data_IF_437961427840
#
_entry.id   IF_437961427840
#
_cell.length_a   1.000
_cell.length_b   1.000
_cell.length_c   1.000
_cell.angle_alpha   90.00
_cell.angle_beta   90.00
_cell.angle_gamma   90.00
#
_symmetry.space_group_name_H-M   'P 1'
#
loop_
_entity.id
_entity.type
_entity.pdbx_description
1 polymer ?
#
# COMPACT_ATOMS: atom_id res chain seq x y z
N UNK A 1 5.10 -7.59 -13.86
CA UNK A 1 4.93 -8.25 -11.89
C UNK A 1 6.18 -9.05 -12.64
N UNK A 2 6.49 -9.77 -13.89
CA UNK A 2 7.00 -10.57 -14.14
C UNK A 2 8.68 -10.41 -13.68
N UNK A 3 8.88 -9.17 -14.24
CA UNK A 3 10.02 -8.47 -14.06
C UNK A 3 10.77 -7.71 -12.55
N UNK A 4 9.62 -7.32 -11.75
CA UNK A 4 9.72 -7.21 -10.31
C UNK A 4 10.04 -8.64 -9.56
N UNK A 5 9.14 -9.29 -9.99
CA UNK A 5 9.86 -10.68 -9.27
C UNK A 5 11.24 -11.38 -9.27
N UNK A 6 11.59 -11.06 -10.45
CA UNK A 6 12.83 -11.77 -10.98
C UNK A 6 13.70 -10.47 -10.46
N UNK A 7 13.55 -9.83 -10.42
CA UNK A 7 14.58 -8.24 -9.61
C UNK A 7 14.85 -8.65 -8.21
N UNK A 8 13.78 -9.08 -7.50
CA UNK A 8 13.61 -9.34 -5.85
C UNK A 8 14.42 -11.12 -5.84
N UNK A 9 14.66 -10.99 -6.69
CA UNK A 9 15.50 -12.64 -7.00
C UNK A 9 14.63 -13.99 -6.01
N UNK A 10 13.38 -13.51 -6.30
CA UNK A 10 12.61 -14.62 -6.53
C UNK A 10 12.08 -15.06 -7.87
N UNK A 11 11.57 -16.67 -7.63
CA UNK A 11 11.66 -17.51 -8.75
C UNK A 11 10.17 -17.19 -9.16
N UNK A 12 10.25 -17.11 -10.54
CA UNK A 12 9.00 -17.16 -11.19
C UNK A 12 8.58 -17.97 -12.01
N UNK A 13 7.66 -18.65 -12.03
CA UNK A 13 7.21 -20.52 -12.55
C UNK A 13 7.33 -20.46 -13.96
N UNK A 14 8.10 -21.61 -14.41
CA UNK A 14 8.29 -21.70 -15.77
C UNK A 14 6.71 -21.96 -16.20
N UNK A 15 5.55 -21.89 -15.67
CA UNK A 15 4.52 -22.85 -16.21
C UNK A 15 3.66 -21.79 -16.87
N UNK A 16 2.64 -22.66 -17.47
CA UNK A 16 1.05 -21.77 -17.65
C UNK A 16 0.72 -20.89 -17.03
N UNK A 17 0.72 -19.72 -16.91
CA UNK A 17 0.07 -19.06 -15.16
C UNK A 17 -1.49 -18.38 -16.40
N UNK A 18 -2.36 -18.73 -15.75
CA UNK A 18 -3.82 -18.00 -15.76
C UNK A 18 -4.06 -17.16 -14.51
N UNK A 19 -4.54 -16.09 -14.87
CA UNK A 19 -5.47 -15.31 -13.82
C UNK A 19 -6.14 -15.18 -14.14
N UNK A 20 -7.37 -15.16 -12.99
CA UNK A 20 -8.59 -14.97 -13.63
C UNK A 20 -8.88 -13.66 -12.20
N UNK A 21 -9.23 -12.11 -12.84
CA UNK A 21 -9.52 -10.87 -12.19
C UNK A 21 -11.03 -10.59 -12.08
N UNK A 22 -11.76 -11.68 -10.68
CA UNK A 22 -13.11 -10.75 -10.73
C UNK A 22 -13.40 -9.77 -9.98
N UNK A 23 -14.81 -9.51 -9.63
CA UNK A 23 -15.49 -9.51 -10.73
C UNK A 23 -15.11 -8.78 -12.09
N UNK A 24 -15.59 -9.42 -12.93
CA UNK A 24 -15.23 -8.66 -14.78
C UNK A 24 -15.48 -7.49 -15.15
N UNK A 25 -16.40 -7.05 -14.15
CA UNK A 25 -17.29 -5.35 -14.86
C UNK A 25 -16.73 -4.62 -14.32
N UNK A 26 -15.48 -5.01 -13.17
CA UNK A 26 -15.28 -3.63 -12.54
C UNK A 26 -13.95 -3.33 -13.33
N UNK A 27 -13.40 -1.72 -13.77
CA UNK A 27 -12.75 -1.51 -14.27
C UNK A 27 -10.98 -1.55 -13.23
N UNK A 28 -10.53 -2.15 -14.61
CA UNK A 28 -8.57 -2.61 -13.77
C UNK A 28 -7.80 -1.74 -14.52
N UNK A 29 -7.97 -0.53 -14.68
CA UNK A 29 -7.22 0.04 -15.35
C UNK A 29 -5.82 0.27 -14.18
N UNK A 30 -4.63 1.04 -14.86
CA UNK A 30 -3.61 1.01 -13.98
C UNK A 30 -2.66 -0.07 -13.52
N UNK A 31 -1.75 -0.22 -13.30
CA UNK A 31 -0.62 -0.93 -12.52
C UNK A 31 -1.07 -1.25 -10.69
N UNK A 32 -2.72 -1.00 -10.11
CA UNK A 32 -2.92 -0.99 -9.16
C UNK A 32 -2.90 -2.35 -8.56
N UNK A 33 -3.31 -3.45 -9.01
CA UNK A 33 -3.53 -4.91 -8.98
C UNK A 33 -2.20 -5.78 -9.03
N UNK A 34 -0.86 -5.10 -9.58
CA UNK A 34 -0.08 -5.26 -9.54
C UNK A 34 0.88 -6.27 -8.59
N UNK A 35 1.03 -5.51 -7.46
CA UNK A 35 0.93 -6.18 -6.07
C UNK A 35 0.55 -7.88 -6.06
N UNK A 36 -1.05 -7.97 -5.66
CA UNK A 36 -2.24 -8.70 -5.58
C UNK A 36 -1.13 -9.82 -6.69
N UNK A 37 -1.41 -9.88 -8.07
CA UNK A 37 -0.91 -10.61 -8.87
C UNK A 37 0.66 -11.13 -8.64
N UNK A 38 1.14 -10.26 -8.01
CA UNK A 38 2.65 -11.07 -7.58
C UNK A 38 2.80 -11.82 -6.55
N UNK A 39 2.11 -11.33 -5.29
CA UNK A 39 1.64 -12.24 -4.15
C UNK A 39 0.68 -13.43 -4.73
N UNK A 40 0.24 -13.63 -5.67
CA UNK A 40 -0.75 -14.66 -5.64
C UNK A 40 -0.47 -15.90 -6.72
N UNK A 41 0.95 -15.49 -7.31
CA UNK A 41 1.99 -15.99 -8.36
C UNK A 41 2.59 -16.71 -7.08
N UNK A 42 3.58 -15.87 -6.29
CA UNK A 42 4.42 -16.33 -5.38
C UNK A 42 3.43 -17.49 -4.42
N UNK A 43 1.97 -17.45 -4.31
CA UNK A 43 2.01 -18.11 -3.48
C UNK A 43 1.43 -19.74 -3.83
N UNK A 44 1.03 -19.74 -5.68
CA UNK A 44 1.13 -20.62 -6.00
C UNK A 44 2.61 -21.35 -6.29
N UNK A 45 3.33 -20.63 -6.61
CA UNK A 45 4.99 -21.33 -6.74
C UNK A 45 5.83 -21.70 -5.43
N UNK A 46 4.84 -21.64 -4.27
CA UNK A 46 5.38 -21.92 -2.81
C UNK A 46 6.19 -20.81 -2.34
N UNK A 47 6.18 -19.93 -2.78
CA UNK A 47 7.42 -18.68 -1.95
C UNK A 47 6.49 -18.12 -1.07
N UNK A 48 5.07 -18.43 -0.55
CA UNK A 48 4.65 -17.74 0.37
C UNK A 48 3.03 -18.53 0.20
N UNK A 49 3.26 -18.83 2.09
CA UNK A 49 1.98 -19.58 2.17
C UNK A 49 0.38 -18.54 2.12
N UNK A 50 -0.30 -19.56 1.16
CA UNK A 50 -1.39 -18.68 0.92
C UNK A 50 -2.42 -18.54 1.70
N UNK A 51 -2.53 -19.18 2.69
CA UNK A 51 -3.40 -18.62 4.16
C UNK A 51 -2.96 -17.67 4.60
N UNK A 52 -1.45 -17.11 4.73
CA UNK A 52 -0.97 -15.99 5.12
C UNK A 52 -1.49 -14.62 4.13
N UNK A 53 -1.75 -15.11 3.14
CA UNK A 53 -3.03 -13.75 1.90
C UNK A 53 -4.14 -13.68 2.86
N UNK A 54 -5.04 -14.73 2.85
CA UNK A 54 -6.36 -14.77 3.23
C UNK A 54 -7.10 -13.12 4.29
N UNK A 55 -5.90 -13.01 5.40
CA UNK A 55 -6.33 -11.83 5.99
C UNK A 55 -6.31 -10.14 5.05
N UNK A 56 -5.17 -10.44 4.84
CA UNK A 56 -4.95 -9.31 3.70
C UNK A 56 -5.24 -9.16 2.65
N UNK A 57 -5.28 -7.20 2.47
CA UNK A 57 -5.93 -6.76 0.87
C UNK A 57 -4.68 -6.29 0.75
N UNK A 58 -4.72 -6.23 -0.53
CA UNK A 58 -3.50 -5.60 -1.33
C UNK A 58 -3.64 -4.22 -2.23
N UNK A 59 -2.86 -3.34 -2.66
CA UNK A 59 -2.95 -2.52 -3.51
C UNK A 59 -1.34 -1.62 -3.99
N UNK A 60 -1.05 -1.85 -5.14
CA UNK A 60 0.12 -1.51 -5.56
C UNK A 60 0.56 -1.70 -6.84
N UNK A 61 1.03 -0.58 -7.49
CA UNK A 61 2.34 -0.78 -8.74
C UNK A 61 3.13 -1.10 -8.40
N UNK A 62 3.87 -2.02 -9.43
CA UNK A 62 5.24 -2.83 -9.11
C UNK A 62 6.30 -2.12 -9.89
N UNK A 63 7.16 -1.02 -9.87
CA UNK A 63 8.16 -1.29 -10.89
C UNK A 63 9.13 -2.55 -11.29
N UNK A 64 9.79 -2.56 -12.51
CA UNK A 64 10.20 -3.38 -13.04
C UNK A 64 11.52 -3.84 -11.96
N UNK A 65 11.85 -3.05 -11.04
CA UNK A 65 12.98 -3.35 -9.95
C UNK A 65 12.44 -4.06 -9.01
N UNK A 66 11.37 -4.10 -9.06
CA UNK A 66 10.27 -4.53 -7.53
C UNK A 66 9.97 -3.92 -6.50
N UNK A 67 10.28 -2.24 -6.83
CA UNK A 67 9.75 -1.40 -6.10
C UNK A 67 8.20 -1.19 -5.94
N UNK A 68 7.18 -0.49 -5.27
CA UNK A 68 6.10 -0.43 -5.19
C UNK A 68 5.76 1.21 -5.51
N UNK A 69 5.60 1.55 -6.51
CA UNK A 69 4.49 3.24 -6.46
C UNK A 69 3.58 3.04 -6.09
N UNK A 70 3.33 4.69 -5.58
CA UNK A 70 2.28 5.48 -5.17
C UNK A 70 1.38 4.75 -6.35
N UNK A 71 -0.19 4.83 -6.02
CA UNK A 71 -1.22 5.12 -6.78
C UNK A 71 -1.97 6.22 -6.51
N UNK A 72 -3.10 6.23 -7.05
CA UNK A 72 -3.97 7.49 -6.99
C UNK A 72 -5.26 6.75 -6.34
N UNK A 73 -5.50 7.69 -5.35
CA UNK A 73 -7.13 6.73 -4.33
C UNK A 73 -6.97 5.72 -3.46
N UNK A 74 -5.81 5.54 -2.90
CA UNK A 74 -5.96 4.77 -2.18
C UNK A 74 -7.18 4.50 -0.80
N UNK A 75 -7.27 6.07 -0.71
CA UNK A 75 -8.15 5.90 0.70
C UNK A 75 -9.62 5.48 0.47
N UNK A 76 -10.52 5.42 -0.20
CA UNK A 76 -11.27 4.80 -0.31
C UNK A 76 -11.16 2.92 -0.07
N UNK A 77 -10.54 2.50 -0.55
CA UNK A 77 -9.99 0.53 -0.63
C UNK A 77 -9.54 0.51 1.35
N UNK A 78 -8.56 1.86 1.36
CA UNK A 78 -8.37 1.44 2.59
C UNK A 78 -9.55 1.76 4.07
N UNK A 79 -10.28 2.38 3.63
CA UNK A 79 -11.50 2.83 4.07
C UNK A 79 -12.67 1.36 4.24
N UNK A 80 -12.36 0.81 3.31
CA UNK A 80 -13.17 -0.26 3.06
C UNK A 80 -12.75 -1.66 3.56
N UNK A 81 -11.39 -2.15 3.74
CA UNK A 81 -11.03 -2.47 4.44
C UNK A 81 -11.03 -2.89 5.69
N UNK A 82 -11.06 -1.28 6.42
CA UNK A 82 -10.99 -0.85 7.90
C UNK A 82 -12.58 -1.39 8.32
N UNK A 83 -13.41 -1.29 7.59
CA UNK A 83 -14.75 -1.70 7.46
C UNK A 83 -14.87 -2.82 7.94
N UNK A 84 -14.32 -3.78 6.87
CA UNK A 84 -13.84 -5.25 6.64
C UNK A 84 -13.66 -5.63 7.85
N UNK A 85 -12.93 -5.38 8.99
CA UNK A 85 -11.82 -5.77 9.52
C UNK A 85 -10.76 -6.09 9.23
N UNK A 86 -10.15 -6.21 7.80
CA UNK A 86 -9.35 -6.65 7.16
C UNK A 86 -8.09 -5.87 7.58
N UNK A 87 -6.68 -6.52 7.47
CA UNK A 87 -5.82 -6.36 6.89
C UNK A 87 -5.41 -5.34 5.74
N UNK A 88 -4.83 -4.46 5.36
CA UNK A 88 -4.45 -4.31 4.24
C UNK A 88 -2.85 -3.47 3.96
N UNK A 89 -1.84 -3.77 2.70
CA UNK A 89 -0.63 -3.52 2.51
C UNK A 89 -0.61 -2.38 1.31
N UNK A 90 -0.55 -1.19 1.43
CA UNK A 90 -0.37 -0.22 0.45
C UNK A 90 0.68 -0.16 0.34
N UNK A 91 1.44 1.32 -0.65
CA UNK A 91 2.63 1.73 -1.40
C UNK A 91 2.76 2.38 0.04
N UNK A 92 4.24 3.02 0.21
CA UNK A 92 4.99 3.73 1.17
C UNK A 92 4.33 4.84 1.09
N UNK A 93 4.35 5.39 -0.38
CA UNK A 93 4.74 6.83 -0.95
C UNK A 93 2.79 6.94 -0.57
N UNK A 94 1.85 6.11 -0.48
CA UNK A 94 0.41 6.29 -0.15
C UNK A 94 0.17 6.26 1.39
N UNK A 95 1.39 6.56 2.52
CA UNK A 95 1.26 6.63 3.51
C UNK A 95 0.26 7.53 4.97
N UNK A 96 0.56 9.08 3.90
CA UNK A 96 -0.40 9.73 4.37
C UNK A 96 -1.92 9.83 4.06
N UNK A 97 -2.25 9.23 2.94
CA UNK A 97 -3.49 9.25 2.29
C UNK A 97 -4.06 7.94 3.10
N UNK A 98 -2.98 6.92 3.50
CA UNK A 98 -3.67 5.41 4.03
C UNK A 98 -3.90 6.14 5.41
N UNK A 99 -3.14 6.58 6.00
CA UNK A 99 -3.38 7.29 7.43
C UNK A 99 -4.22 7.96 7.86
N UNK A 100 -4.88 8.83 6.94
CA UNK A 100 -6.06 9.24 7.04
C UNK A 100 -7.44 8.46 7.49
N UNK A 101 -7.33 7.71 7.06
CA UNK A 101 -8.53 6.64 7.42
C UNK A 101 -8.42 5.91 8.78
N UNK A 102 -7.45 6.15 9.58
CA UNK A 102 -7.18 5.98 11.17
C UNK A 102 -7.35 4.81 11.52
N UNK A 103 -7.14 3.88 10.72
CA UNK A 103 -7.05 2.11 10.71
C UNK A 103 -5.87 1.71 11.22
N UNK A 104 -6.35 0.84 12.22
CA UNK A 104 -5.06 0.00 13.31
C UNK A 104 -4.07 -0.92 12.12
N UNK A 105 -4.55 -1.56 11.30
CA UNK A 105 -4.52 -2.66 10.49
C UNK A 105 -3.52 -2.48 9.09
N UNK A 106 -3.26 -1.47 8.97
CA UNK A 106 -3.01 -0.58 7.34
C UNK A 106 -1.27 -0.65 7.59
N UNK A 107 -0.93 -1.31 6.39
CA UNK A 107 0.60 -1.57 6.89
C UNK A 107 1.26 -0.56 5.59
N UNK A 108 2.26 0.14 5.68
CA UNK A 108 3.09 0.17 4.24
C UNK A 108 4.36 0.04 3.75
N UNK A 109 4.61 -0.49 2.48
CA UNK A 109 6.07 -1.06 1.79
C UNK A 109 6.57 -0.49 0.83
N UNK A 110 7.56 -0.83 1.06
CA UNK A 110 8.76 0.04 -0.17
C UNK A 110 8.63 -0.61 -1.88
N UNK A 111 8.65 -1.96 -1.32
CA UNK A 111 8.91 -3.15 -2.24
C UNK A 111 8.60 -4.70 -2.24
N UNK A 112 8.39 -4.94 -2.87
CA UNK A 112 7.75 -6.49 -3.43
C UNK A 112 8.33 -7.60 -2.22
N UNK A 113 9.83 -7.54 -1.93
CA UNK A 113 10.56 -8.40 -1.13
C UNK A 113 10.43 -8.16 0.53
N UNK A 114 9.94 -6.89 0.74
CA UNK A 114 9.27 -6.21 2.04
C UNK A 114 7.81 -7.10 2.48
N UNK A 115 6.74 -6.63 1.33
CA UNK A 115 5.91 -7.45 1.70
C UNK A 115 5.69 -9.05 2.09
N UNK A 116 6.85 -10.04 1.10
CA UNK A 116 7.00 -11.31 1.11
C UNK A 116 7.54 -11.09 2.77
N UNK A 117 8.69 -10.48 3.06
CA UNK A 117 9.60 -11.09 4.47
C UNK A 117 8.33 -10.94 6.09
N UNK A 118 7.13 -9.70 5.59
CA UNK A 118 6.19 -9.37 6.20
C UNK A 118 5.28 -10.67 6.19
N UNK A 119 4.88 -11.08 5.22
CA UNK A 119 3.92 -12.27 4.89
C UNK A 119 4.60 -13.95 5.95
N UNK A 120 5.83 -14.14 5.63
CA UNK A 120 6.28 -15.04 5.90
C UNK A 120 6.75 -14.73 7.99
N UNK A 121 6.92 -13.55 8.62
CA UNK A 121 6.67 -13.64 9.58
C UNK A 121 8.07 -13.02 10.33
N UNK A 122 8.98 -12.60 8.91
CA UNK A 122 10.79 -12.24 9.19
C UNK A 122 10.88 -10.95 9.33
N UNK A 123 9.92 -10.00 9.06
CA UNK A 123 9.96 -8.67 9.44
C UNK A 123 8.60 -7.94 9.48
N UNK A 124 8.38 -7.02 10.16
CA UNK A 124 6.66 -6.56 10.56
C UNK A 124 7.35 -5.18 9.61
N UNK A 125 5.73 -4.38 9.42
CA UNK A 125 5.82 -3.71 8.05
C UNK A 125 5.61 -2.61 9.02
N UNK A 126 5.92 -0.96 9.08
CA UNK A 126 5.41 0.15 9.61
C UNK A 126 3.90 0.38 9.26
N UNK A 127 2.96 0.25 10.24
CA UNK A 127 1.43 0.90 10.11
C UNK A 127 2.03 2.37 9.35
N UNK A 128 0.87 2.86 8.80
CA UNK A 128 0.23 3.72 8.11
C UNK A 128 -0.31 4.99 9.27
N UNK A 129 -0.84 4.39 9.96
CA UNK A 129 -1.33 5.47 11.34
C UNK A 129 -0.25 6.41 11.77
N UNK A 130 1.08 5.74 12.46
CA UNK A 130 2.20 6.16 12.73
C UNK A 130 2.51 7.75 11.74
N UNK A 131 2.29 7.45 10.52
CA UNK A 131 2.66 8.65 9.73
C UNK A 131 1.92 9.43 9.91
N UNK A 132 0.23 9.57 10.71
CA UNK A 132 -0.39 10.72 10.38
C UNK A 132 -0.02 11.50 12.26
N UNK A 133 0.61 10.68 13.13
CA UNK A 133 1.13 11.65 13.94
C UNK A 133 2.13 12.60 13.90
N UNK A 134 3.31 12.02 12.92
CA UNK A 134 3.87 13.66 12.83
C UNK A 134 3.26 14.80 11.77
N UNK A 135 2.40 14.61 11.42
CA UNK A 135 1.27 15.74 10.16
C UNK A 135 0.52 16.04 11.69
N UNK A 136 -0.13 15.90 12.69
CA UNK A 136 -0.84 16.57 13.75
C UNK A 136 -0.13 17.21 14.94
N UNK A 137 1.35 17.19 14.54
CA UNK A 137 2.37 18.26 15.30
C UNK A 137 1.67 19.51 15.23
N UNK A 138 1.01 20.02 16.42
CA UNK A 138 0.63 21.34 16.90
C UNK A 138 1.59 22.36 16.07
N UNK A 139 0.49 23.13 15.22
CA UNK A 139 1.68 24.37 14.45
C UNK A 139 2.04 25.13 15.79
N UNK A 140 3.42 25.93 16.41
CA UNK A 140 3.93 26.40 17.46
C UNK A 140 2.61 27.64 17.35
N UNK A 141 2.58 28.28 18.65
CA UNK A 141 1.16 29.16 18.70
C UNK A 141 1.68 30.76 18.13
N UNK A 142 3.15 30.82 17.95
CA UNK A 142 4.15 31.88 16.93
C UNK A 142 3.57 31.89 15.22
N UNK A 143 3.40 30.93 14.79
CA UNK A 143 3.54 30.76 13.74
C UNK A 143 1.32 30.92 13.30
N UNK A 144 0.77 30.78 13.99
CA UNK A 144 -0.73 30.77 13.95
C UNK A 144 -0.99 31.96 13.97
N UNK A 145 -0.33 33.03 14.69
CA UNK A 145 -0.80 34.56 14.79
C UNK A 145 0.09 35.26 13.45
N UNK A 146 0.89 34.77 13.16
CA UNK A 146 1.43 35.24 11.58
C UNK A 146 0.65 35.31 10.58
N UNK A 147 -0.21 34.12 10.51
CA UNK A 147 -0.99 33.12 9.39
C UNK A 147 -2.38 33.93 9.55
N UNK A 148 -2.47 34.09 10.61
CA UNK A 148 -3.85 35.11 11.01
C UNK A 148 -3.51 37.05 10.80
N UNK A 149 -2.15 37.44 11.18
CA UNK A 149 -2.13 39.07 10.56
C UNK A 149 -1.86 38.73 9.23
N UNK A 150 -1.63 37.78 8.47
CA UNK A 150 -1.86 37.89 6.52
C UNK A 150 -3.04 37.47 6.15
N UNK A 151 -3.90 36.99 6.84
CA UNK A 151 -5.17 36.94 6.14
C UNK A 151 -5.90 38.14 6.33
N UNK A 152 -5.87 39.21 7.31
CA UNK A 152 -6.45 40.15 7.87
C UNK A 152 -5.63 41.21 6.60
N UNK A 153 -4.59 40.84 5.94
CA UNK A 153 -3.98 42.41 4.79
C UNK A 153 -4.05 41.73 3.90
N UNK A 154 -5.46 41.65 3.26
CA UNK A 154 -5.81 41.84 1.77
C UNK A 154 -5.91 43.97 1.47
N UNK A 155 -5.25 44.39 0.65
CA UNK A 155 -5.79 45.38 -0.07
C UNK A 155 -6.58 45.28 -0.71
N UNK A 156 -7.56 46.19 -0.44
CA UNK A 156 -8.50 46.48 -1.58
C UNK A 156 -7.57 46.72 -2.79
#
# INVERSE_FOLDING_TARGET
VRAAISCAQLEFPNRRITVNLAPADLPKDGGRFDLPLALGILAANGAIDPQALNDYEFIGELALTGELRAIDGVLPAVLAAKQAGRRMIVPLGNAAEAGLARAEHIYTARTLMEVVHHLRGEFCLPNAAVHCDFIEAPMPAKQLTIMRRRLHRTPY
#
